data_IF_522590469817
#
_entry.id   IF_522590469817
#
_cell.length_a   1.000
_cell.length_b   1.000
_cell.length_c   1.000
_cell.angle_alpha   90.00
_cell.angle_beta   90.00
_cell.angle_gamma   90.00
#
_symmetry.space_group_name_H-M   'P 1'
#
loop_
_entity.id
_entity.type
_entity.pdbx_description
1 polymer ?
#
# COMPACT_ATOMS: atom_id res chain seq x y z
N UNK A 1 -30.09 -9.12 4.22
CA UNK A 1 -29.82 -8.10 4.84
C UNK A 1 -28.40 -8.14 4.76
N UNK A 2 -27.28 -8.94 5.29
CA UNK A 2 -25.83 -8.83 5.20
C UNK A 2 -24.93 -8.19 3.94
N UNK A 3 -26.12 -9.50 3.16
CA UNK A 3 -24.87 -9.17 1.50
C UNK A 3 -25.35 -8.23 0.90
N UNK A 4 -26.38 -7.82 1.20
CA UNK A 4 -27.32 -6.33 -0.03
C UNK A 4 -26.35 -5.22 1.10
N UNK A 5 -25.74 -4.73 2.29
CA UNK A 5 -25.34 -4.03 2.77
C UNK A 5 -23.68 -4.08 2.46
N UNK A 6 -23.08 -5.12 1.94
CA UNK A 6 -21.84 -5.12 1.52
C UNK A 6 -21.32 -4.68 0.08
N UNK A 7 -22.78 -5.26 -0.63
CA UNK A 7 -22.82 -4.94 -2.32
C UNK A 7 -22.85 -3.90 -2.49
N UNK A 8 -23.54 -2.70 -1.75
CA UNK A 8 -23.63 -1.25 -1.78
C UNK A 8 -22.23 -0.71 -1.21
N UNK A 9 -21.25 -1.17 -0.51
CA UNK A 9 -19.97 -0.44 0.06
C UNK A 9 -19.42 -0.61 -1.12
N UNK A 10 -19.29 -2.07 -1.66
CA UNK A 10 -18.70 -2.17 -2.90
C UNK A 10 -18.82 -1.35 -4.61
N UNK A 11 -19.96 -0.92 -4.31
CA UNK A 11 -20.55 -0.42 -5.53
C UNK A 11 -19.90 1.28 -5.45
N UNK A 12 -19.76 2.16 -3.89
CA UNK A 12 -19.77 2.96 -3.97
C UNK A 12 -18.05 3.42 -3.61
N UNK A 13 -17.19 2.29 -3.98
CA UNK A 13 -15.60 2.09 -4.02
C UNK A 13 -15.44 2.13 -4.96
N UNK A 14 -16.16 1.56 -6.31
CA UNK A 14 -15.95 1.13 -7.80
C UNK A 14 -16.42 2.81 -8.26
N UNK A 15 -16.29 3.94 -7.72
CA UNK A 15 -17.00 5.07 -8.54
C UNK A 15 -15.70 5.60 -8.19
N UNK A 16 -14.64 5.71 -7.42
CA UNK A 16 -13.35 6.54 -7.17
C UNK A 16 -12.12 5.81 -7.92
N UNK A 17 -12.67 5.10 -8.73
CA UNK A 17 -11.60 4.14 -9.67
C UNK A 17 -11.83 5.23 -11.11
N UNK A 18 -11.37 6.75 -11.17
CA UNK A 18 -11.28 7.32 -12.08
C UNK A 18 -10.07 6.95 -13.52
N UNK A 19 -10.55 6.71 -14.87
CA UNK A 19 -9.66 6.29 -15.74
C UNK A 19 -8.20 6.51 -16.30
N UNK A 20 -7.61 5.78 -15.19
CA UNK A 20 -6.03 5.87 -15.57
C UNK A 20 -5.32 4.96 -14.85
N UNK A 21 -5.65 4.07 -14.45
CA UNK A 21 -4.44 2.89 -14.32
C UNK A 21 -4.05 1.83 -15.71
N UNK A 22 -2.96 2.90 -16.16
CA UNK A 22 -2.51 2.37 -16.89
C UNK A 22 -2.10 0.33 -16.73
N UNK A 23 -2.55 -0.21 -17.19
CA UNK A 23 -2.17 -1.50 -17.05
C UNK A 23 -0.97 -1.60 -18.09
N UNK A 24 0.31 -1.93 -17.83
CA UNK A 24 1.25 -1.96 -18.72
C UNK A 24 1.53 -3.37 -18.66
N UNK A 25 1.22 -3.79 -19.84
CA UNK A 25 0.86 -5.36 -20.27
C UNK A 25 2.29 -5.47 -20.37
N UNK A 26 3.38 -6.41 -20.40
CA UNK A 26 4.74 -6.98 -21.01
C UNK A 26 4.48 -7.72 -22.23
N UNK A 27 4.17 -6.70 -23.20
CA UNK A 27 4.55 -6.59 -24.82
C UNK A 27 5.89 -5.68 -24.77
N UNK A 28 6.76 -6.79 -24.84
CA UNK A 28 8.52 -5.92 -25.43
C UNK A 28 8.15 -5.79 -27.09
N UNK A 29 7.95 -4.26 -27.25
CA UNK A 29 8.26 -3.66 -28.37
C UNK A 29 9.22 -2.80 -27.92
N UNK A 30 10.44 -3.06 -28.59
CA UNK A 30 11.43 -1.93 -28.08
C UNK A 30 11.49 -0.33 -29.16
N UNK A 31 10.40 0.01 -28.24
CA UNK A 31 10.89 2.02 -28.63
C UNK A 31 11.91 2.60 -28.02
N UNK A 32 12.48 3.27 -28.33
CA UNK A 32 12.95 4.16 -27.71
C UNK A 32 12.84 5.59 -26.93
N UNK A 33 11.45 5.97 -27.64
CA UNK A 33 11.10 7.06 -27.13
C UNK A 33 10.22 6.25 -25.49
N UNK A 34 9.76 5.06 -25.60
CA UNK A 34 9.06 4.67 -24.43
C UNK A 34 9.99 4.06 -23.37
N UNK A 35 11.19 3.56 -23.53
CA UNK A 35 12.67 3.51 -22.37
C UNK A 35 12.43 5.05 -21.87
N UNK A 36 12.74 6.07 -22.99
CA UNK A 36 13.20 7.43 -22.18
C UNK A 36 12.06 7.62 -20.98
N UNK A 37 10.65 7.75 -21.50
CA UNK A 37 9.26 8.23 -20.32
C UNK A 37 8.97 6.88 -19.18
N UNK A 38 9.73 5.57 -19.39
CA UNK A 38 9.81 4.87 -18.48
C UNK A 38 10.74 5.56 -17.52
N UNK A 39 12.41 5.67 -17.78
CA UNK A 39 13.39 6.02 -17.18
C UNK A 39 13.06 7.77 -16.32
N UNK A 40 12.17 8.46 -16.79
CA UNK A 40 11.45 9.75 -16.11
C UNK A 40 10.88 9.48 -15.20
N UNK A 41 10.04 8.45 -15.71
CA UNK A 41 8.69 8.07 -14.37
C UNK A 41 9.65 7.43 -13.11
N UNK A 42 10.35 6.58 -13.40
CA UNK A 42 11.17 5.61 -12.37
C UNK A 42 11.83 6.81 -11.84
N UNK A 43 12.34 7.91 -12.48
CA UNK A 43 13.60 8.90 -11.76
C UNK A 43 12.37 9.67 -10.49
N UNK A 44 11.25 10.04 -11.26
CA UNK A 44 9.96 10.85 -10.49
C UNK A 44 10.30 10.36 -9.18
N UNK A 45 9.70 8.71 -9.08
CA UNK A 45 9.43 8.50 -7.74
C UNK A 45 10.85 8.11 -6.99
N UNK A 46 11.84 7.70 -7.43
CA UNK A 46 13.41 8.12 -6.73
C UNK A 46 13.27 9.01 -5.91
N UNK A 47 12.79 10.48 -6.95
CA UNK A 47 12.81 12.09 -5.70
C UNK A 47 11.83 11.94 -5.03
N UNK A 48 10.51 10.95 -5.00
CA UNK A 48 9.66 11.42 -3.82
C UNK A 48 10.14 10.76 -2.37
N UNK A 49 9.99 11.87 -1.37
CA UNK A 49 10.18 11.42 -0.01
C UNK A 49 9.49 10.18 0.39
N UNK A 50 10.48 9.08 0.89
CA UNK A 50 10.05 8.11 1.44
C UNK A 50 9.33 6.83 0.33
N UNK A 51 9.79 7.30 -0.60
CA UNK A 51 9.81 6.50 -1.91
C UNK A 51 11.26 5.22 -1.28
N UNK A 52 11.34 4.05 -1.13
CA UNK A 52 11.97 2.68 -1.01
C UNK A 52 11.81 1.68 -1.96
N UNK A 53 12.81 1.17 -2.40
CA UNK A 53 12.52 -0.17 -3.01
C UNK A 53 13.50 -1.22 -2.38
N UNK A 54 12.68 -1.93 -1.44
CA UNK A 54 13.16 -2.72 -1.09
C UNK A 54 13.42 -4.30 -1.58
N UNK A 55 14.86 -4.73 -1.58
CA UNK A 55 14.92 -6.14 -2.07
C UNK A 55 14.93 -7.47 -1.60
N UNK A 56 14.46 -8.48 -1.09
CA UNK A 56 14.05 -9.51 0.09
C UNK A 56 14.30 -10.77 -0.79
N UNK A 57 14.58 -11.78 -0.03
CA UNK A 57 14.96 -13.43 -0.44
C UNK A 57 13.41 -13.45 -0.45
N UNK A 58 12.79 -14.21 -1.71
CA UNK A 58 11.88 -14.99 -1.17
C UNK A 58 11.79 -16.40 -1.45
N UNK A 59 11.00 -17.48 -1.18
CA UNK A 59 11.12 -18.35 -1.51
C UNK A 59 10.30 -18.92 -2.79
N UNK A 60 11.46 -19.24 -3.96
CA UNK A 60 11.03 -20.34 -4.97
C UNK A 60 11.04 -21.63 -5.35
N UNK A 61 9.92 -22.32 -6.53
CA UNK A 61 10.32 -23.19 -6.71
C UNK A 61 12.35 -24.14 -6.66
N UNK A 62 12.65 -23.59 -7.49
CA UNK A 62 14.34 -23.62 -7.39
C UNK A 62 15.20 -23.06 -6.23
N UNK A 63 14.92 -22.85 -5.43
CA UNK A 63 15.36 -22.14 -4.23
C UNK A 63 14.66 -20.51 -4.03
N UNK A 64 16.10 -19.80 -3.29
CA UNK A 64 15.59 -18.54 -2.74
C UNK A 64 16.05 -17.32 -3.97
N UNK A 65 14.71 -16.84 -4.67
CA UNK A 65 14.86 -15.56 -5.50
C UNK A 65 15.09 -14.51 -5.01
N UNK A 66 15.59 -13.32 -5.59
CA UNK A 66 15.69 -12.15 -4.74
C UNK A 66 14.39 -11.44 -5.62
N UNK A 67 13.73 -10.95 -4.63
CA UNK A 67 12.41 -9.77 -5.46
C UNK A 67 12.91 -8.56 -4.70
N UNK A 68 12.37 -7.38 -5.54
CA UNK A 68 11.86 -6.13 -5.41
C UNK A 68 10.81 -5.95 -5.18
N UNK A 69 10.31 -4.62 -4.30
CA UNK A 69 9.00 -4.26 -4.12
C UNK A 69 9.44 -2.54 -3.80
N UNK A 70 8.21 -2.02 -4.33
CA UNK A 70 7.97 -0.63 -3.84
C UNK A 70 7.58 -0.21 -2.76
N UNK A 71 7.80 0.37 -2.01
CA UNK A 71 6.64 0.58 -0.81
C UNK A 71 6.87 2.41 -0.53
N UNK A 72 6.13 2.87 -0.34
CA UNK A 72 5.51 4.84 0.12
C UNK A 72 5.68 4.55 1.58
N UNK A 73 6.39 5.25 2.28
CA UNK A 73 6.06 5.17 3.75
C UNK A 73 5.74 6.54 4.36
N UNK A 74 4.50 6.58 5.43
CA UNK A 74 4.42 7.65 6.03
C UNK A 74 5.53 8.17 6.93
N UNK A 75 5.57 9.74 7.60
CA UNK A 75 6.04 9.56 8.44
C UNK A 75 5.72 9.43 9.72
N UNK A 76 5.51 9.19 10.72
CA UNK A 76 5.26 8.97 12.16
C UNK A 76 4.78 10.59 12.59
N UNK A 77 4.88 11.15 12.05
CA UNK A 77 4.42 12.52 13.31
C UNK A 77 3.37 12.99 13.07
N UNK A 78 2.87 13.35 14.21
CA UNK A 78 1.24 13.70 14.23
C UNK A 78 1.06 14.53 13.91
N UNK A 79 -0.12 14.39 12.45
CA UNK A 79 -0.56 15.26 11.16
C UNK A 79 -0.12 15.30 10.06
N UNK A 80 1.08 14.57 9.68
CA UNK A 80 1.78 13.55 7.95
C UNK A 80 0.78 13.24 7.44
N UNK A 81 0.51 13.47 6.25
CA UNK A 81 -0.90 13.04 5.38
C UNK A 81 -0.50 11.63 5.26
N UNK A 82 -1.29 10.36 5.40
CA UNK A 82 -1.58 9.18 5.33
C UNK A 82 -1.51 8.90 3.78
N UNK A 83 -0.65 7.90 3.46
CA UNK A 83 -0.12 7.79 1.87
C UNK A 83 -0.50 6.24 2.15
N UNK A 84 -1.00 5.66 0.96
CA UNK A 84 -1.02 4.06 0.36
C UNK A 84 0.12 3.68 0.25
N UNK A 85 0.85 2.66 0.99
CA UNK A 85 2.22 1.63 0.68
C UNK A 85 2.50 1.24 -0.30
N UNK A 86 1.30 1.20 -1.29
CA UNK A 86 1.63 0.20 -2.57
C UNK A 86 1.59 1.29 -3.90
N UNK A 87 0.34 1.67 -3.56
CA UNK A 87 0.27 3.11 -4.67
C UNK A 87 0.98 4.68 -4.54
N UNK A 88 1.60 4.39 -3.41
CA UNK A 88 1.91 6.14 -2.98
C UNK A 88 0.49 7.52 -2.86
N UNK A 89 -0.55 6.87 -3.27
CA UNK A 89 -1.80 7.71 -3.44
C UNK A 89 -1.46 8.64 -1.97
N UNK A 90 -1.62 9.89 -1.64
CA UNK A 90 -1.48 10.60 -0.73
C UNK A 90 -3.73 10.85 -0.64
N UNK A 91 -3.71 10.66 0.34
CA UNK A 91 -4.80 10.48 1.07
C UNK A 91 -5.49 11.98 1.77
N UNK A 92 -5.91 13.13 1.22
CA UNK A 92 -5.97 14.62 1.74
C UNK A 92 -6.60 14.86 2.60
N UNK A 93 -7.61 13.57 3.33
CA UNK A 93 -8.57 13.78 4.11
C UNK A 93 -8.19 13.22 5.65
N UNK A 94 -7.10 12.36 5.29
CA UNK A 94 -6.76 11.31 6.27
C UNK A 94 -5.20 11.57 7.29
N UNK A 95 -5.00 11.57 8.45
CA UNK A 95 -3.78 12.43 8.81
C UNK A 95 -3.46 10.99 9.82
N UNK A 96 -1.92 11.30 10.65
CA UNK A 96 -1.49 10.68 11.10
C UNK A 96 -1.96 11.27 12.75
N UNK A 97 -2.35 10.14 13.77
CA UNK A 97 -2.93 10.75 14.95
C UNK A 97 -4.36 11.03 14.55
N UNK A 98 -4.84 10.69 13.48
CA UNK A 98 -6.66 11.08 13.86
C UNK A 98 -6.93 9.54 13.81
N UNK A 99 -8.33 9.72 13.85
CA UNK A 99 -9.09 8.40 14.11
C UNK A 99 -9.10 8.10 12.76
N UNK A 100 -9.10 7.92 11.40
CA UNK A 100 -8.78 7.64 10.49
C UNK A 100 -8.16 6.82 10.41
N UNK A 101 -7.03 6.67 11.01
CA UNK A 101 -5.95 5.95 11.03
C UNK A 101 -6.67 4.36 11.09
N UNK A 102 -7.28 4.33 11.48
CA UNK A 102 -8.14 2.46 12.02
C UNK A 102 -8.53 2.09 10.66
N UNK A 103 -9.21 3.24 9.50
CA UNK A 103 -9.55 2.70 8.14
C UNK A 103 -8.64 2.17 7.67
N UNK A 104 -7.42 1.69 8.03
CA UNK A 104 -6.19 1.13 7.18
C UNK A 104 -5.44 0.38 8.17
N UNK A 105 -4.73 -0.62 7.53
CA UNK A 105 -4.04 -2.00 8.12
C UNK A 105 -2.55 -1.31 8.00
N UNK A 106 -2.39 -0.31 9.39
CA UNK A 106 -1.17 0.33 10.03
C UNK A 106 -0.27 -0.73 10.06
N UNK A 107 1.11 -1.34 9.84
CA UNK A 107 2.26 -1.41 10.13
C UNK A 107 3.32 -0.90 9.94
N UNK A 108 4.35 -1.53 10.67
CA UNK A 108 6.13 -0.66 10.81
C UNK A 108 7.27 -1.54 10.58
N UNK A 109 7.96 -0.70 9.26
CA UNK A 109 8.82 -1.62 8.86
C UNK A 109 10.31 -1.13 9.91
N UNK A 110 10.73 -2.21 10.78
CA UNK A 110 11.87 -2.13 11.71
C UNK A 110 12.79 -2.83 11.46
N UNK A 111 13.32 -3.06 9.97
CA UNK A 111 14.13 -4.02 9.43
C UNK A 111 15.57 -3.03 8.92
N UNK A 112 15.40 -1.76 9.47
CA UNK A 112 16.64 -0.89 9.62
C UNK A 112 16.77 -0.15 7.77
N UNK A 113 15.55 -1.23 6.56
CA UNK A 113 16.08 -1.18 5.08
C UNK A 113 15.56 -0.11 4.65
N UNK A 114 14.25 1.14 5.45
CA UNK A 114 13.97 2.19 5.36
C UNK A 114 14.57 3.46 6.15
N UNK A 115 15.41 3.14 6.67
CA UNK A 115 16.25 4.28 7.53
C UNK A 115 16.45 3.70 9.12
N UNK A 116 16.68 4.99 10.34
CA UNK A 116 17.47 4.53 11.49
C UNK A 116 15.92 4.50 11.99
N UNK A 117 15.17 5.44 11.88
CA UNK A 117 13.58 5.26 12.30
C UNK A 117 12.83 4.32 12.89
N UNK A 118 12.76 3.60 11.46
CA UNK A 118 11.99 2.58 10.96
C UNK A 118 10.32 3.30 10.89
N UNK A 119 10.09 3.48 9.79
CA UNK A 119 8.94 4.00 8.84
C UNK A 119 7.64 3.15 9.41
N UNK A 120 6.23 4.27 8.26
CA UNK A 120 5.11 3.68 9.13
C UNK A 120 4.11 3.36 7.31
N UNK A 121 3.90 2.10 7.38
CA UNK A 121 3.10 1.70 6.04
C UNK A 121 1.38 1.59 6.45
N UNK A 122 0.62 2.22 5.42
CA UNK A 122 -0.61 2.26 5.60
C UNK A 122 -1.20 1.43 4.75
N UNK A 123 -1.65 0.40 4.67
CA UNK A 123 -2.36 -0.56 3.53
C UNK A 123 -3.53 -0.49 3.31
N UNK A 124 -4.62 -1.27 2.49
CA UNK A 124 -6.04 -0.66 2.55
C UNK A 124 -6.79 -1.67 2.89
N UNK A 125 -5.92 -3.38 3.24
CA UNK A 125 -6.56 -4.46 3.88
C UNK A 125 -5.28 -5.10 4.07
N UNK A 126 -5.38 -5.51 4.86
CA UNK A 126 -4.31 -6.99 5.40
C UNK A 126 -4.29 -8.30 4.27
N UNK A 127 -5.11 -7.95 3.74
CA UNK A 127 -5.02 -8.92 2.52
C UNK A 127 -4.02 -8.02 1.27
N UNK A 128 -4.30 -6.69 1.30
CA UNK A 128 -3.05 -6.48 0.64
C UNK A 128 -1.71 -6.35 1.19
N UNK A 129 -1.32 -5.90 2.17
CA UNK A 129 -0.30 -6.38 2.91
C UNK A 129 0.14 -7.59 2.89
N UNK A 130 -0.47 -8.23 3.09
CA UNK A 130 0.24 -9.73 2.79
C UNK A 130 1.10 -10.14 1.35
N UNK A 131 -0.32 -9.63 0.01
CA UNK A 131 0.12 -9.67 -1.14
C UNK A 131 1.30 -8.69 -1.92
N UNK A 132 1.65 -7.64 -0.96
CA UNK A 132 2.25 -6.59 -1.37
C UNK A 132 4.09 -7.22 -0.94
N UNK A 133 3.77 -7.73 0.65
CA UNK A 133 4.81 -7.81 1.21
C UNK A 133 5.50 -9.72 1.35
N UNK A 134 4.40 -10.27 0.80
CA UNK A 134 4.64 -11.93 0.61
C UNK A 134 4.94 -12.38 1.60
N UNK A 135 4.09 -11.58 2.78
CA UNK A 135 3.83 -12.71 4.24
C UNK A 135 2.58 -13.09 4.41
N UNK A 136 2.41 -13.75 5.61
CA UNK A 136 0.90 -14.09 5.76
C UNK A 136 0.85 -13.51 7.07
N UNK A 137 -0.22 -12.50 7.46
CA UNK A 137 -0.78 -12.57 8.53
C UNK A 137 -1.82 -13.54 9.36
N UNK A 138 -1.70 -13.41 10.69
CA UNK A 138 -2.47 -14.26 11.16
C UNK A 138 -4.09 -13.98 11.37
N UNK A 139 -4.85 -14.95 11.16
CA UNK A 139 -6.18 -14.62 11.11
C UNK A 139 -6.78 -13.74 12.66
N UNK A 140 -6.12 -13.74 13.65
CA UNK A 140 -6.32 -13.18 15.12
C UNK A 140 -6.13 -11.85 14.66
N UNK A 141 -5.07 -11.76 13.86
CA UNK A 141 -4.81 -9.99 14.05
C UNK A 141 -5.46 -9.42 12.49
N UNK A 142 -6.10 -9.74 11.72
CA UNK A 142 -7.37 -9.60 10.79
C UNK A 142 -8.68 -9.39 11.39
N UNK A 143 -9.14 -10.26 12.20
CA UNK A 143 -10.10 -9.98 12.92
C UNK A 143 -10.27 -8.89 13.85
N UNK A 144 -9.27 -8.96 14.46
CA UNK A 144 -9.15 -7.46 15.47
C UNK A 144 -9.18 -6.00 15.19
N UNK A 145 -8.46 -6.43 13.82
CA UNK A 145 -8.37 -5.38 12.56
C UNK A 145 -9.73 -5.30 12.49
N UNK A 146 -10.84 -6.40 12.10
CA UNK A 146 -11.79 -5.75 10.90
C UNK A 146 -12.80 -4.95 12.77
N UNK A 147 -12.65 -5.53 13.44
CA UNK A 147 -13.49 -5.04 14.73
C UNK A 147 -13.23 -3.55 15.42
N UNK A 148 -11.75 -3.56 15.36
CA UNK A 148 -11.47 -2.09 15.33
C UNK A 148 -12.31 -1.07 14.87
N UNK A 149 -11.80 -1.54 13.02
CA UNK A 149 -12.19 -0.66 11.99
C UNK A 149 -13.77 -0.48 12.21
N UNK A 150 -14.57 -1.58 12.49
CA UNK A 150 -15.96 -1.43 12.15
C UNK A 150 -16.61 -0.79 13.53
N UNK A 151 -15.79 -0.79 14.93
CA UNK A 151 -15.91 -0.08 15.95
C UNK A 151 -16.30 1.68 15.27
N UNK A 152 -15.08 1.68 14.74
CA UNK A 152 -15.03 3.16 14.86
C UNK A 152 -15.87 3.62 13.71
N UNK A 153 -16.30 3.18 12.83
CA UNK A 153 -17.22 3.52 11.68
C UNK A 153 -18.61 3.54 12.60
N UNK A 154 -18.87 2.89 13.23
CA UNK A 154 -20.32 2.83 13.90
C UNK A 154 -20.31 4.53 14.96
N UNK A 155 -18.83 4.82 15.13
CA UNK A 155 -18.93 6.00 16.15
C UNK A 155 -18.81 7.83 15.47
N UNK A 156 -18.98 7.13 14.49
CA UNK A 156 -19.47 8.68 13.13
C UNK A 156 -20.50 8.95 12.76
#
# INVERSE_FOLDING_TARGET
MYAEEYEKVEEQYNDYLDADTYSISEVSSVNSYDKNKKKKYEDAKKADPGYHKLKRFVNAKNGRKRESYEVYTTSCDTGAIIRNAVTGVRFNKFRVGSRAESQFFKTRLATGETGRDGETLYFDSPEEFEKHMRITVSPVIKEKWLEKRMYDLHRE
#
